data_IF_735100090783
#
_entry.id   IF_735100090783
#
_cell.length_a   1.000
_cell.length_b   1.000
_cell.length_c   1.000
_cell.angle_alpha   90.00
_cell.angle_beta   90.00
_cell.angle_gamma   90.00
#
_symmetry.space_group_name_H-M   'P 1'
#
loop_
_entity.id
_entity.type
_entity.pdbx_description
1 polymer ?
#
# COMPACT_ATOMS: atom_id res chain seq x y z
N UNK A 1 6.77 2.23 -6.29
CA UNK A 1 5.83 1.32 -7.19
C UNK A 1 5.54 -0.11 -6.65
N UNK A 2 6.61 -0.76 -6.42
CA UNK A 2 6.27 -2.65 -5.73
C UNK A 2 4.85 -2.46 -4.87
N UNK A 3 4.72 -1.72 -3.72
CA UNK A 3 3.41 -1.67 -2.90
C UNK A 3 2.71 -1.76 -3.55
N UNK A 4 2.41 -0.93 -4.67
CA UNK A 4 1.04 -0.89 -5.36
C UNK A 4 0.74 -2.21 -6.29
N UNK A 5 1.53 -2.94 -6.74
CA UNK A 5 1.76 -4.00 -7.35
C UNK A 5 1.22 -5.02 -6.30
N UNK A 6 2.06 -5.35 -4.88
CA UNK A 6 0.87 -6.12 -3.52
C UNK A 6 0.05 -6.25 -3.48
N UNK A 7 -0.35 -4.66 -3.01
CA UNK A 7 -1.57 -3.85 -2.86
C UNK A 7 -2.82 -5.03 -4.00
N UNK A 8 -2.64 -4.47 -5.37
CA UNK A 8 -3.39 -5.17 -6.62
C UNK A 8 -3.63 -6.64 -6.63
N UNK A 9 -2.67 -7.74 -6.19
CA UNK A 9 -2.24 -9.10 -6.03
C UNK A 9 -3.25 -9.42 -4.67
N UNK A 10 -3.19 -8.77 -3.98
CA UNK A 10 -3.47 -8.87 -2.28
C UNK A 10 -5.38 -8.77 -2.52
N UNK A 11 -5.49 -7.23 -3.17
CA UNK A 11 -7.06 -7.68 -3.46
C UNK A 11 -7.46 -8.27 -4.67
N UNK A 12 -6.67 -9.25 -5.03
CA UNK A 12 -7.29 -9.80 -6.40
C UNK A 12 -7.65 -11.36 -5.72
N UNK A 13 -7.01 -11.37 -4.73
CA UNK A 13 -6.69 -13.09 -4.00
C UNK A 13 -7.86 -12.97 -2.91
N UNK A 14 -8.11 -12.11 -2.53
CA UNK A 14 -8.58 -11.41 -0.96
C UNK A 14 -7.74 -11.55 0.56
N UNK A 15 -6.74 -11.47 -0.38
CA UNK A 15 -5.76 -11.77 1.32
C UNK A 15 -5.77 -10.16 1.93
N UNK A 16 -5.93 -10.44 3.08
CA UNK A 16 -4.94 -9.29 4.04
C UNK A 16 -3.71 -8.89 3.36
N UNK A 17 -3.35 -7.52 3.76
CA UNK A 17 -2.57 -6.79 3.14
C UNK A 17 -1.72 -5.86 3.77
N UNK A 18 -0.65 -6.07 4.57
CA UNK A 18 0.14 -4.74 5.23
C UNK A 18 1.47 -4.44 4.65
N UNK A 19 1.59 -3.45 4.44
CA UNK A 19 2.80 -2.18 3.74
C UNK A 19 3.72 -1.77 4.58
N UNK A 20 4.30 -1.89 5.33
CA UNK A 20 5.29 -1.23 5.47
C UNK A 20 6.47 -0.29 4.69
N UNK A 21 6.48 1.04 4.96
CA UNK A 21 6.73 2.39 4.22
C UNK A 21 7.64 3.23 4.99
N UNK A 22 8.66 3.68 4.64
CA UNK A 22 8.98 4.89 5.72
C UNK A 22 8.28 5.67 5.26
N UNK A 23 8.01 7.26 6.80
CA UNK A 23 7.18 8.00 6.74
C UNK A 23 7.55 8.97 5.71
N UNK A 24 8.78 9.21 5.32
CA UNK A 24 9.00 10.46 4.43
C UNK A 24 8.56 9.46 3.04
N UNK A 25 8.61 8.41 2.89
CA UNK A 25 7.94 7.80 1.87
C UNK A 25 6.36 7.67 1.50
N UNK A 26 5.85 7.78 2.49
CA UNK A 26 4.36 7.66 3.14
C UNK A 26 4.02 9.08 2.24
N UNK A 27 4.84 10.27 3.08
CA UNK A 27 4.35 12.08 2.72
C UNK A 27 4.59 12.19 1.25
N UNK A 28 5.91 11.57 0.58
CA UNK A 28 6.11 11.72 -1.00
C UNK A 28 5.85 10.85 -2.06
N UNK A 29 4.92 9.88 -1.44
CA UNK A 29 3.95 8.72 -2.43
C UNK A 29 3.02 8.73 -1.98
N UNK A 30 2.28 10.14 -1.49
CA UNK A 30 0.72 10.11 -1.23
C UNK A 30 0.05 9.16 -2.59
N UNK A 31 0.03 9.71 -3.85
CA UNK A 31 -0.87 8.78 -4.88
C UNK A 31 -1.02 7.61 -4.96
N UNK A 32 0.40 7.25 -4.47
CA UNK A 32 0.29 5.54 -4.57
C UNK A 32 0.14 4.87 -3.11
N UNK A 33 0.22 5.52 -2.14
CA UNK A 33 -0.71 5.11 -0.87
C UNK A 33 -2.07 5.43 -0.98
N UNK A 34 -2.73 6.40 -1.27
CA UNK A 34 -4.03 6.37 -1.79
C UNK A 34 -4.71 5.40 -2.57
N UNK A 35 -3.80 5.10 -3.38
CA UNK A 35 -4.19 4.20 -3.97
C UNK A 35 -3.85 2.33 -3.55
N UNK A 36 -3.04 1.92 -3.01
CA UNK A 36 -2.94 0.91 -1.72
C UNK A 36 -4.21 0.62 -0.81
N UNK A 37 -4.28 1.82 -0.38
CA UNK A 37 -5.75 1.96 0.74
C UNK A 37 -7.09 1.62 0.16
N UNK A 38 -7.54 2.62 -1.51
CA UNK A 38 -8.29 1.84 -1.87
C UNK A 38 -8.72 0.42 -2.17
N UNK A 39 -7.47 -0.67 -2.60
CA UNK A 39 -7.17 -1.17 -2.48
C UNK A 39 -7.58 -2.62 -1.68
N UNK A 40 -8.04 -1.84 -0.56
CA UNK A 40 -8.00 -2.48 1.04
C UNK A 40 -6.39 -2.86 1.78
N UNK A 41 -5.53 -2.48 1.30
CA UNK A 41 -4.39 -2.39 1.81
C UNK A 41 -3.53 -1.83 3.11
N UNK A 42 -3.62 -2.20 4.17
CA UNK A 42 -3.25 -1.09 5.48
C UNK A 42 -1.60 -0.51 5.25
N UNK A 43 -1.55 0.90 5.05
CA UNK A 43 -0.03 1.00 5.32
C UNK A 43 0.69 1.43 6.04
N UNK A 44 1.44 0.97 6.83
CA UNK A 44 2.22 1.37 8.09
C UNK A 44 3.30 2.14 8.34
N UNK A 45 3.60 3.41 8.64
CA UNK A 45 4.37 3.97 8.37
C UNK A 45 5.78 3.63 9.37
N UNK A 46 6.87 3.97 8.95
CA UNK A 46 7.94 2.80 9.74
C UNK A 46 9.47 4.00 9.59
#
# INVERSE_FOLDING_TARGET
>A
QHGVATATMAARFGFQCTIYMGEVDVERQRPNVFWMERLGAEVVPV
#
